data_IF_831128857566
#
_entry.id   IF_831128857566
#
_cell.length_a   1.000
_cell.length_b   1.000
_cell.length_c   1.000
_cell.angle_alpha   90.00
_cell.angle_beta   90.00
_cell.angle_gamma   90.00
#
_symmetry.space_group_name_H-M   'P 1'
#
loop_
_entity.id
_entity.type
_entity.pdbx_description
1 polymer ?
#
# COMPACT_ATOMS: atom_id res chain seq x y z
N UNK A 1 -23.60 0.28 3.23
CA UNK A 1 -22.39 0.04 2.32
C UNK A 1 -20.88 0.02 3.14
N UNK A 2 -20.48 1.12 3.95
CA UNK A 2 -19.72 1.34 4.62
C UNK A 2 -19.24 0.14 5.76
N UNK A 3 -20.21 -0.47 6.56
CA UNK A 3 -19.63 -1.80 7.09
C UNK A 3 -19.04 -3.49 6.27
N UNK A 4 -19.63 -2.68 5.11
CA UNK A 4 -18.82 -4.01 4.06
C UNK A 4 -17.59 -4.15 3.64
N UNK A 5 -17.27 -2.50 3.68
CA UNK A 5 -15.60 -2.08 3.24
C UNK A 5 -14.77 -2.38 4.82
N UNK A 6 -15.71 -2.11 5.95
CA UNK A 6 -14.80 -2.62 6.97
C UNK A 6 -14.39 -3.93 7.30
N UNK A 7 -14.73 -4.53 6.55
CA UNK A 7 -14.55 -6.22 6.82
C UNK A 7 -13.88 -7.29 5.62
N UNK A 8 -13.33 -6.28 4.32
CA UNK A 8 -12.76 -6.71 4.03
C UNK A 8 -11.27 -6.95 4.10
N UNK A 9 -10.98 -8.24 3.70
CA UNK A 9 -8.94 -8.90 3.72
C UNK A 9 -8.58 -7.43 3.71
N UNK A 10 -7.72 -6.89 4.59
CA UNK A 10 -6.58 -6.09 3.84
C UNK A 10 -5.87 -6.56 3.37
N UNK A 11 -5.10 -5.69 2.28
CA UNK A 11 -4.45 -5.64 0.68
C UNK A 11 -2.58 -5.70 1.45
N UNK A 12 -2.73 -4.90 2.65
CA UNK A 12 -1.43 -4.49 3.34
C UNK A 12 -1.37 -5.63 4.43
N UNK A 13 0.02 -5.98 4.37
CA UNK A 13 0.96 -7.42 5.11
C UNK A 13 2.22 -6.92 5.87
N UNK A 14 2.53 -7.63 6.96
CA UNK A 14 3.47 -7.47 7.58
C UNK A 14 4.63 -7.39 6.64
N UNK A 15 5.23 -7.97 6.19
CA UNK A 15 5.72 -8.16 4.65
C UNK A 15 5.83 -6.69 4.05
N UNK A 16 4.63 -6.51 3.82
CA UNK A 16 4.38 -4.44 3.23
C UNK A 16 5.22 -3.88 3.41
N UNK A 17 5.42 -3.54 5.24
CA UNK A 17 5.63 -2.31 5.90
C UNK A 17 6.88 -1.95 5.89
N UNK A 18 8.12 -2.66 5.71
CA UNK A 18 9.66 -2.27 5.76
C UNK A 18 9.42 -1.85 4.07
N UNK A 19 9.57 -2.20 3.41
CA UNK A 19 9.47 -1.77 1.78
C UNK A 19 8.47 -0.32 1.55
N UNK A 20 7.63 -0.31 2.17
CA UNK A 20 6.87 0.61 1.57
C UNK A 20 6.90 2.07 2.57
N UNK A 21 7.59 1.79 3.83
CA UNK A 21 8.42 2.75 4.85
C UNK A 21 10.11 3.17 3.87
N UNK A 22 10.55 2.22 3.28
CA UNK A 22 11.63 2.42 2.34
C UNK A 22 11.34 3.16 1.30
N UNK A 23 10.27 2.75 0.49
CA UNK A 23 10.30 3.33 -0.93
C UNK A 23 10.19 4.84 -0.68
N UNK A 24 9.21 5.16 0.91
CA UNK A 24 8.76 6.63 0.50
C UNK A 24 9.88 7.57 1.16
N UNK A 25 10.95 7.26 1.89
CA UNK A 25 12.20 7.48 2.25
C UNK A 25 11.63 7.76 3.80
N UNK A 26 11.07 7.01 4.45
CA UNK A 26 10.45 7.40 5.86
C UNK A 26 11.21 6.26 7.14
N UNK A 27 11.70 7.57 8.07
CA UNK A 27 12.42 6.19 9.28
C UNK A 27 10.89 5.55 9.95
N UNK A 28 11.59 5.15 10.69
CA UNK A 28 10.12 4.60 11.76
C UNK A 28 9.63 5.31 12.98
N UNK A 29 10.33 6.62 12.86
CA UNK A 29 9.63 7.55 14.04
C UNK A 29 8.92 8.56 12.72
N UNK A 30 9.13 8.60 11.29
CA UNK A 30 8.56 9.46 10.60
C UNK A 30 7.17 8.69 10.39
N UNK A 31 6.99 7.61 10.13
CA UNK A 31 5.82 6.33 10.24
C UNK A 31 4.84 6.51 11.48
N UNK A 32 5.63 6.67 12.32
CA UNK A 32 4.72 6.22 13.63
C UNK A 32 3.91 7.57 13.58
N UNK A 33 4.50 8.75 13.22
CA UNK A 33 4.01 10.13 13.33
C UNK A 33 2.93 10.17 12.59
N UNK A 34 3.26 9.87 11.28
CA UNK A 34 2.03 9.71 10.18
C UNK A 34 1.40 8.87 10.69
N UNK A 35 1.06 7.62 10.87
CA UNK A 35 0.00 6.44 11.24
C UNK A 35 -0.16 6.83 12.69
N UNK A 36 0.09 7.26 13.68
CA UNK A 36 -0.62 7.82 14.78
C UNK A 36 0.00 5.91 16.07
N UNK A 37 0.69 5.24 15.29
CA UNK A 37 1.05 3.45 15.68
C UNK A 37 2.85 3.81 16.06
N UNK A 38 2.17 3.54 17.85
CA UNK A 38 4.01 3.38 18.59
C UNK A 38 4.98 2.63 17.77
N UNK A 39 5.92 3.26 18.00
CA UNK A 39 7.53 2.74 17.41
C UNK A 39 7.58 1.51 17.86
N UNK A 40 7.10 0.71 19.14
CA UNK A 40 7.35 -0.56 19.31
C UNK A 40 6.54 -1.40 18.47
N UNK A 41 5.51 -1.06 17.92
CA UNK A 41 4.71 -1.82 17.09
C UNK A 41 4.80 -1.46 15.99
N UNK A 42 5.21 -0.97 14.89
CA UNK A 42 6.48 -0.94 13.91
C UNK A 42 7.39 -1.56 13.84
N UNK A 43 8.21 -1.65 14.92
CA UNK A 43 9.58 -2.27 14.87
C UNK A 43 9.03 -4.36 15.00
N UNK A 44 7.92 -4.14 15.57
CA UNK A 44 6.99 -5.72 15.75
C UNK A 44 7.02 -5.91 14.32
N UNK A 45 6.03 -5.11 13.54
CA UNK A 45 5.52 -5.61 12.51
C UNK A 45 6.83 -5.95 11.35
N UNK A 46 8.07 -5.10 11.29
CA UNK A 46 9.02 -5.41 10.63
C UNK A 46 9.93 -6.38 10.77
N UNK A 47 9.71 -6.34 12.13
CA UNK A 47 10.13 -8.38 12.49
C UNK A 47 9.57 -9.76 12.37
N UNK A 48 8.50 -9.14 11.47
CA UNK A 48 7.12 -10.20 10.74
C UNK A 48 6.31 -10.45 12.22
N UNK A 49 5.93 -10.28 13.00
CA UNK A 49 4.95 -9.94 13.72
C UNK A 49 3.81 -9.30 13.30
N UNK A 50 2.92 -9.86 12.97
CA UNK A 50 1.25 -9.64 12.73
C UNK A 50 0.71 -8.83 14.12
N UNK A 51 0.27 -7.88 13.84
CA UNK A 51 -0.61 -6.69 14.80
C UNK A 51 -1.97 -6.81 14.96
N UNK A 52 -2.55 -6.13 15.94
CA UNK A 52 -4.31 -5.99 15.47
C UNK A 52 -5.01 -5.50 14.29
N UNK A 53 -6.05 -5.97 13.89
CA UNK A 53 -6.30 -5.62 12.73
C UNK A 53 -6.75 -3.84 12.68
N UNK A 54 -6.79 -3.28 13.49
CA UNK A 54 -7.00 -1.61 13.53
C UNK A 54 -5.97 -0.81 13.53
N UNK A 55 -4.52 -1.86 13.88
CA UNK A 55 -3.45 -1.05 14.03
C UNK A 55 -2.76 -1.02 12.25
N UNK A 56 -2.84 -2.67 11.94
CA UNK A 56 -2.68 -2.79 10.50
C UNK A 56 -3.02 -1.80 9.39
N UNK A 57 -4.63 -1.32 9.52
CA UNK A 57 -5.68 -0.35 9.14
C UNK A 57 -4.81 1.02 9.19
N UNK A 58 -4.49 1.53 10.46
CA UNK A 58 -3.38 2.76 10.60
C UNK A 58 -2.32 2.62 9.52
N UNK A 59 -1.78 1.66 9.49
CA UNK A 59 -0.80 1.44 8.59
C UNK A 59 -0.98 2.01 7.22
N UNK A 60 -1.68 1.13 7.04
CA UNK A 60 -2.30 0.72 5.69
C UNK A 60 -2.81 2.55 5.03
N UNK A 61 -3.54 3.00 6.02
CA UNK A 61 -4.17 4.26 5.22
C UNK A 61 -3.12 5.26 5.05
N UNK A 62 -2.16 5.33 6.14
CA UNK A 62 -1.24 6.27 6.28
C UNK A 62 -0.06 6.31 4.51
N UNK A 63 -0.42 4.76 4.22
CA UNK A 63 0.47 4.32 3.25
C UNK A 63 0.14 4.65 1.76
N UNK A 64 -1.50 4.48 1.86
CA UNK A 64 -2.20 5.05 0.76
C UNK A 64 -2.42 5.81 0.47
N UNK A 65 -2.67 7.27 1.53
CA UNK A 65 -2.75 8.76 1.59
C UNK A 65 -1.31 9.14 0.61
N UNK A 66 -0.12 8.55 0.53
CA UNK A 66 0.83 8.94 -0.77
C UNK A 66 1.08 8.38 -1.62
N UNK A 67 -0.40 7.40 -2.08
CA UNK A 67 -0.36 6.79 -3.26
C UNK A 67 0.55 5.56 -3.54
N UNK A 68 0.52 4.62 -1.83
CA UNK A 68 1.02 3.40 -2.97
C UNK A 68 -0.51 2.15 -2.17
N UNK A 69 -0.04 1.25 -3.65
CA UNK A 69 -1.48 0.33 -3.50
C UNK A 69 -0.97 -0.98 -2.70
N UNK A 70 -1.20 -1.79 -2.12
CA UNK A 70 -1.45 -3.41 -1.44
C UNK A 70 -1.92 -4.19 -2.59
N UNK A 71 -1.19 -5.52 -2.79
CA UNK A 71 -1.77 -6.62 -3.29
C UNK A 71 -1.05 -7.49 -2.24
N UNK A 72 -1.48 -8.63 -1.82
CA UNK A 72 -0.85 -9.73 -0.95
C UNK A 72 -0.27 -10.22 -1.83
N UNK A 73 1.32 -11.03 -0.94
CA UNK A 73 2.36 -11.45 -2.02
C UNK A 73 3.03 -10.43 -3.19
N UNK A 74 2.66 -9.82 -3.21
CA UNK A 74 3.37 -8.31 -4.24
C UNK A 74 3.67 -7.35 -3.63
N UNK A 75 5.32 -6.67 -3.70
CA UNK A 75 5.66 -5.25 -3.15
C UNK A 75 4.63 -4.54 -3.39
N UNK A 76 4.73 -3.22 -2.49
CA UNK A 76 4.15 -1.85 -2.52
C UNK A 76 4.20 -1.28 -3.61
N UNK A 77 3.09 -1.09 -4.75
CA UNK A 77 2.83 -0.40 -6.22
C UNK A 77 2.77 1.28 -5.42
N UNK A 78 3.63 2.02 -6.24
CA UNK A 78 3.29 3.29 -6.46
C UNK A 78 2.24 3.41 -7.90
N UNK A 79 1.32 4.21 -7.51
CA UNK A 79 0.53 4.58 -8.34
C UNK A 79 1.44 5.15 -10.02
N UNK A 80 2.27 5.55 -9.75
CA UNK A 80 3.29 6.21 -11.14
C UNK A 80 4.46 5.67 -11.73
N UNK A 81 4.61 3.99 -11.17
CA UNK A 81 5.32 2.99 -11.51
C UNK A 81 4.71 2.24 -12.82
N UNK A 82 3.79 2.86 -12.92
CA UNK A 82 2.88 2.32 -14.03
C UNK A 82 3.46 3.14 -15.59
N UNK A 83 4.77 2.50 -15.78
CA UNK A 83 4.77 3.34 -17.04
C UNK A 83 4.96 2.40 -18.30
N UNK A 84 4.03 2.96 -19.48
CA UNK A 84 3.62 2.37 -20.93
C UNK A 84 2.32 1.83 -20.50
N UNK A 85 1.27 2.25 -19.77
CA UNK A 85 -0.18 2.18 -19.78
C UNK A 85 -0.57 3.34 -20.65
N UNK A 86 -1.17 2.74 -21.96
CA UNK A 86 -1.59 3.81 -22.65
C UNK A 86 -2.94 4.02 -22.43
N UNK A 87 -3.00 6.08 -22.02
CA UNK A 87 -4.20 6.33 -20.86
C UNK A 87 -5.67 5.91 -21.60
N UNK A 88 -5.26 5.66 -22.92
CA UNK A 88 -6.56 5.38 -23.57
C UNK A 88 -6.40 4.15 -24.61
N UNK A 89 -6.16 3.13 -24.73
CA UNK A 89 -6.42 2.14 -25.67
C UNK A 89 -6.87 3.11 -27.28
N UNK A 90 -7.83 3.33 -26.61
CA UNK A 90 -9.19 3.34 -28.23
C UNK A 90 -8.57 4.97 -28.86
N UNK A 91 -7.58 5.82 -28.69
CA UNK A 91 -7.00 6.98 -29.24
C UNK A 91 -5.74 6.61 -29.99
N UNK A 92 -5.06 5.25 -30.17
CA UNK A 92 -4.14 4.53 -30.58
C UNK A 92 -4.58 4.14 -32.11
N UNK A 93 -3.49 4.72 -33.39
CA UNK A 93 -4.16 4.80 -34.62
C UNK A 93 -3.85 3.17 -34.90
N UNK A 94 -3.34 2.55 -34.18
CA UNK A 94 -3.53 0.60 -34.07
C UNK A 94 -4.72 -0.03 -33.43
N UNK A 95 -5.18 0.84 -32.76
CA UNK A 95 -6.74 0.05 -31.78
C UNK A 95 -7.51 -0.56 -32.69
N UNK A 96 -7.95 -0.48 -34.33
CA UNK A 96 -8.77 -1.66 -34.66
C UNK A 96 -7.66 -2.60 -35.12
N UNK A 97 -6.63 -3.18 -34.76
CA UNK A 97 -6.35 -4.30 -35.02
C UNK A 97 -5.77 -5.77 -33.95
N UNK A 98 -6.96 -4.78 -32.99
CA UNK A 98 -7.29 -5.73 -31.76
C UNK A 98 -8.01 -6.83 -32.27
N UNK A 99 -7.54 -8.32 -31.98
CA UNK A 99 -8.59 -9.68 -32.29
C UNK A 99 -10.05 -9.71 -31.85
#
# INVERSE_FOLDING_TARGET
>A
MEEFFANLPLGFRTEHCEPARSALGWSVEALAFRSSVSLDSIRKIESGTELRRVTMQALAFAFETEGLIFFPGHPPFRSDDCRGATPDPRIRDDYHLLE
#
